data_IF_662672299595
#
_entry.id   IF_662672299595
#
_cell.length_a   1.000
_cell.length_b   1.000
_cell.length_c   1.000
_cell.angle_alpha   90.00
_cell.angle_beta   90.00
_cell.angle_gamma   90.00
#
_symmetry.space_group_name_H-M   'P 1'
#
loop_
_entity.id
_entity.type
_entity.pdbx_description
1 polymer ?
#
# COMPACT_ATOMS: atom_id res chain seq x y z
N UNK A 1 10.40 30.17 4.44
CA UNK A 1 10.83 29.15 5.30
C UNK A 1 10.69 27.74 5.10
N UNK A 2 9.86 28.02 5.80
CA UNK A 2 8.77 26.36 5.78
C UNK A 2 7.94 25.89 3.92
N UNK A 3 7.36 26.66 3.42
CA UNK A 3 6.87 26.73 2.34
C UNK A 3 8.15 26.14 1.04
N UNK A 4 9.31 27.14 1.42
CA UNK A 4 10.53 26.88 0.28
C UNK A 4 10.60 25.57 0.43
N UNK A 5 10.95 25.60 1.48
CA UNK A 5 11.52 23.83 2.18
C UNK A 5 10.63 22.64 1.39
N UNK A 6 9.33 23.15 1.62
CA UNK A 6 8.16 22.30 1.42
C UNK A 6 8.41 21.90 -0.36
N UNK A 7 8.29 23.24 -0.75
CA UNK A 7 8.81 22.91 -2.52
C UNK A 7 10.16 22.75 -3.18
N UNK A 8 11.43 22.58 -2.25
CA UNK A 8 12.11 21.91 -2.31
C UNK A 8 12.31 20.74 -2.13
N UNK A 9 11.76 19.86 -1.38
CA UNK A 9 11.33 18.41 -1.16
C UNK A 9 10.91 18.23 -2.10
N UNK A 10 9.31 18.85 -2.90
CA UNK A 10 8.84 18.10 -3.67
C UNK A 10 9.44 18.40 -4.83
N UNK A 11 10.22 18.91 -5.42
CA UNK A 11 10.89 19.35 -6.43
C UNK A 11 11.95 17.87 -6.53
N UNK A 12 12.81 17.62 -5.68
CA UNK A 12 13.70 16.65 -5.77
C UNK A 12 12.82 15.46 -5.32
N UNK A 13 11.95 15.34 -4.80
CA UNK A 13 11.31 13.93 -4.96
C UNK A 13 10.18 13.62 -6.64
N UNK A 14 10.21 14.89 -7.37
CA UNK A 14 9.46 14.43 -8.45
C UNK A 14 10.72 14.38 -9.67
N UNK A 15 11.95 15.08 -9.47
CA UNK A 15 13.01 14.93 -10.17
C UNK A 15 13.33 13.47 -10.09
N UNK A 16 13.39 12.63 -8.79
CA UNK A 16 13.46 11.33 -8.51
C UNK A 16 12.76 10.48 -9.54
N UNK A 17 11.52 11.15 -9.28
CA UNK A 17 10.52 9.88 -9.72
C UNK A 17 10.37 9.72 -10.89
N UNK A 18 10.35 10.88 -11.82
CA UNK A 18 10.91 11.22 -12.86
C UNK A 18 11.71 10.92 -13.87
N UNK A 19 13.58 10.68 -13.44
CA UNK A 19 14.26 10.19 -14.01
C UNK A 19 14.60 8.66 -13.67
N UNK A 20 14.31 8.77 -12.35
CA UNK A 20 14.43 6.86 -11.35
C UNK A 20 12.93 6.03 -11.13
N UNK A 21 11.62 6.16 -11.87
CA UNK A 21 10.54 5.65 -11.59
C UNK A 21 11.03 4.07 -11.29
N UNK A 22 11.50 3.12 -11.72
CA UNK A 22 11.56 1.81 -11.59
C UNK A 22 12.36 1.60 -10.30
N UNK A 23 13.46 2.62 -9.74
CA UNK A 23 14.04 2.63 -8.71
C UNK A 23 13.55 2.85 -7.62
N UNK A 24 12.58 4.07 -7.58
CA UNK A 24 11.75 4.81 -6.43
C UNK A 24 10.50 4.09 -6.26
N UNK A 25 10.02 3.11 -7.18
CA UNK A 25 8.95 2.12 -6.95
C UNK A 25 9.47 0.81 -6.11
N UNK A 26 10.77 0.61 -6.32
CA UNK A 26 11.16 -0.30 -5.75
C UNK A 26 11.55 -0.23 -4.54
N UNK A 27 12.36 0.87 -4.16
CA UNK A 27 12.74 1.07 -3.05
C UNK A 27 11.56 1.64 -2.14
N UNK A 28 10.27 2.45 -2.32
CA UNK A 28 8.95 2.35 -2.00
C UNK A 28 8.40 1.03 -1.31
N UNK A 29 8.50 0.27 -2.58
CA UNK A 29 7.95 -1.41 -1.93
C UNK A 29 9.08 -2.04 -0.81
N UNK A 30 9.59 -2.11 -1.18
CA UNK A 30 10.89 -2.35 -0.09
C UNK A 30 10.64 -1.62 1.68
N UNK A 31 10.51 -0.17 1.16
CA UNK A 31 9.96 0.50 2.60
C UNK A 31 8.39 -0.14 3.14
N UNK A 32 8.07 -0.73 2.08
CA UNK A 32 6.56 -1.24 2.36
C UNK A 32 6.60 -2.65 3.01
N UNK A 33 8.00 -3.57 2.69
CA UNK A 33 8.58 -4.76 3.35
C UNK A 33 7.86 -5.57 2.71
N UNK A 34 8.95 -6.70 2.53
CA UNK A 34 8.52 -7.86 1.50
C UNK A 34 7.66 -8.89 2.98
N UNK A 35 7.68 -8.89 3.90
CA UNK A 35 6.59 -9.42 4.97
C UNK A 35 5.35 -8.50 4.58
N UNK A 36 5.22 -7.57 4.60
CA UNK A 36 4.27 -6.55 4.23
C UNK A 36 3.25 -7.58 3.30
N UNK A 37 3.67 -7.31 1.65
CA UNK A 37 3.48 -7.92 0.88
C UNK A 37 3.05 -9.51 1.13
N UNK A 38 3.62 -10.77 1.00
CA UNK A 38 3.04 -11.73 1.81
C UNK A 38 2.17 -11.99 2.75
N UNK A 39 2.10 -11.02 3.73
CA UNK A 39 1.11 -11.08 4.41
C UNK A 39 -0.72 -10.55 4.15
N UNK A 40 -0.44 -9.27 2.79
CA UNK A 40 -1.42 -8.90 2.03
C UNK A 40 -2.11 -10.07 1.18
N UNK A 41 -0.97 -10.88 0.64
CA UNK A 41 -1.10 -11.96 -0.57
C UNK A 41 -1.82 -13.46 0.32
N UNK A 42 -1.19 -13.39 1.65
CA UNK A 42 -2.01 -14.43 2.34
C UNK A 42 -3.82 -14.10 2.91
N UNK A 43 -3.89 -12.30 2.99
CA UNK A 43 -5.13 -12.19 3.52
C UNK A 43 -5.96 -12.16 2.16
N UNK A 44 -5.76 -11.83 1.22
CA UNK A 44 -6.40 -11.89 0.25
C UNK A 44 -6.43 -13.38 -0.39
N UNK A 45 -5.71 -14.65 -0.09
CA UNK A 45 -6.11 -16.03 0.04
C UNK A 45 -7.23 -16.17 0.96
N UNK A 46 -7.25 -16.43 2.04
CA UNK A 46 -8.21 -15.75 3.24
C UNK A 46 -9.85 -15.92 2.55
N UNK A 47 -9.50 -14.49 2.21
CA UNK A 47 -10.90 -13.84 2.13
C UNK A 47 -11.51 -14.28 0.63
N UNK A 48 -10.63 -15.16 -0.51
CA UNK A 48 -11.30 -15.46 -1.34
C UNK A 48 -11.48 -17.09 -0.74
N UNK A 49 -11.59 -17.36 0.02
CA UNK A 49 -10.84 -18.96 1.09
C UNK A 49 -13.02 -18.87 1.45
N UNK A 50 -12.81 -17.88 2.85
CA UNK A 50 -14.05 -17.55 3.35
C UNK A 50 -15.51 -17.17 2.36
N UNK A 51 -15.00 -16.32 1.15
CA UNK A 51 -16.34 -15.87 0.14
C UNK A 51 -16.57 -17.52 -0.68
N UNK A 52 -15.74 -18.53 -0.82
CA UNK A 52 -16.10 -19.45 -1.54
C UNK A 52 -16.47 -20.62 -0.32
N UNK A 53 -16.33 -20.34 0.82
CA UNK A 53 -16.91 -21.58 1.61
C UNK A 53 -18.35 -20.64 1.83
N UNK A 54 -18.66 -19.39 1.92
CA UNK A 54 -20.11 -19.40 1.77
C UNK A 54 -20.49 -19.82 0.69
N UNK A 55 -20.52 -20.01 -0.72
CA UNK A 55 -21.07 -20.32 -1.69
C UNK A 55 -21.12 -22.04 -1.50
N UNK A 56 -20.24 -22.55 -1.04
CA UNK A 56 -20.41 -24.13 -0.52
C UNK A 56 -21.73 -24.27 0.31
N UNK A 57 -21.16 -23.49 1.60
CA UNK A 57 -22.36 -23.54 2.42
C UNK A 57 -23.58 -23.34 1.82
N UNK A 58 -23.84 -22.54 1.08
CA UNK A 58 -25.18 -22.30 0.45
C UNK A 58 -25.87 -23.74 -0.44
N UNK A 59 -24.70 -24.00 -1.22
CA UNK A 59 -25.05 -25.49 -2.05
C UNK A 59 -25.25 -26.48 -0.86
N UNK A 60 -24.64 -26.60 0.44
CA UNK A 60 -24.67 -27.51 1.15
C UNK A 60 -26.31 -27.59 1.85
N UNK A 61 -26.63 -26.29 2.35
CA UNK A 61 -28.28 -26.46 2.31
C UNK A 61 -29.41 -27.00 1.68
N UNK A 62 -29.04 -26.23 0.53
CA UNK A 62 -29.56 -26.74 -0.46
C UNK A 62 -30.06 -28.15 -0.87
N UNK A 63 -28.82 -28.93 -0.79
CA UNK A 63 -28.71 -30.35 -0.85
C UNK A 63 -29.37 -31.01 0.20
N UNK A 64 -29.18 -30.46 1.48
CA UNK A 64 -29.74 -31.04 2.85
C UNK A 64 -31.33 -31.25 2.94
N UNK A 65 -31.82 -29.80 2.57
CA UNK A 65 -33.17 -29.71 2.30
C UNK A 65 -33.60 -30.69 0.96
N UNK A 66 -33.07 -31.07 0.23
CA UNK A 66 -33.48 -31.89 -1.13
C UNK A 66 -33.42 -33.33 -0.46
N UNK A 67 -32.42 -33.78 0.25
CA UNK A 67 -32.16 -34.77 1.06
C UNK A 67 -33.73 -35.15 2.17
N UNK A 68 -33.70 -34.62 3.15
CA UNK A 68 -34.64 -34.56 3.72
C UNK A 68 -36.10 -34.48 3.41
N UNK A 69 -36.44 -33.87 2.77
CA UNK A 69 -37.59 -33.84 1.39
C UNK A 69 -38.06 -34.82 1.06
N UNK A 70 -36.95 -35.94 0.53
CA UNK A 70 -36.87 -37.04 0.22
C UNK A 70 -36.84 -38.20 1.40
N UNK A 71 -36.72 -37.86 2.48
CA UNK A 71 -36.68 -38.79 3.29
C UNK A 71 -35.62 -39.40 3.79
N UNK A 72 -34.24 -38.88 2.88
CA UNK A 72 -33.35 -39.57 3.18
C UNK A 72 -32.53 -38.91 4.12
N UNK A 73 -32.88 -38.26 4.98
CA UNK A 73 -32.44 -37.52 6.13
C UNK A 73 -33.38 -36.79 7.25
N UNK A 74 -33.53 -37.26 8.90
CA UNK A 74 -34.20 -36.87 9.53
C UNK A 74 -34.56 -36.00 9.63
N UNK A 75 -35.44 -35.55 10.22
CA UNK A 75 -35.73 -33.86 10.48
C UNK A 75 -34.87 -33.42 12.22
N UNK A 76 -34.48 -34.17 12.33
CA UNK A 76 -33.49 -33.85 13.84
C UNK A 76 -31.97 -33.47 13.57
N UNK A 77 -31.45 -34.70 11.92
CA UNK A 77 -30.20 -34.37 11.66
C UNK A 77 -30.19 -33.47 10.57
N UNK A 78 -31.70 -32.61 10.03
CA UNK A 78 -31.93 -31.78 9.30
C UNK A 78 -30.99 -30.65 9.91
N UNK A 79 -31.97 -30.22 11.07
CA UNK A 79 -32.39 -28.91 11.94
C UNK A 79 -30.85 -28.59 12.73
N UNK A 80 -30.07 -29.81 13.46
CA UNK A 80 -29.26 -29.48 13.68
C UNK A 80 -27.49 -29.24 12.31
N UNK A 81 -27.58 -29.82 11.70
CA UNK A 81 -26.99 -29.37 9.96
C UNK A 81 -27.47 -28.09 9.79
N UNK A 82 -28.54 -27.52 10.18
CA UNK A 82 -28.84 -26.28 8.88
C UNK A 82 -28.50 -25.36 10.26
N UNK A 83 -28.92 -25.59 11.06
CA UNK A 83 -27.87 -24.69 12.10
C UNK A 83 -26.60 -24.51 12.41
N UNK A 84 -25.73 -25.66 12.44
CA UNK A 84 -24.39 -25.23 12.33
C UNK A 84 -23.66 -24.57 10.59
N UNK A 85 -24.48 -24.74 10.01
CA UNK A 85 -24.31 -24.89 8.42
C UNK A 85 -24.54 -22.51 8.50
N UNK A 86 -25.60 -21.94 8.81
CA UNK A 86 -25.85 -20.39 9.27
C UNK A 86 -24.80 -20.16 10.01
N UNK A 87 -24.77 -20.63 11.09
CA UNK A 87 -24.02 -20.62 12.11
C UNK A 87 -22.63 -20.03 11.46
N UNK A 88 -22.01 -21.08 11.18
CA UNK A 88 -20.87 -20.63 9.89
C UNK A 88 -20.72 -19.84 9.19
N UNK A 89 -21.97 -19.55 8.45
CA UNK A 89 -21.94 -18.86 7.15
C UNK A 89 -22.23 -17.08 7.84
N UNK A 90 -22.84 -17.29 8.92
CA UNK A 90 -23.15 -15.99 9.69
C UNK A 90 -21.39 -15.04 10.27
N UNK A 91 -20.67 -15.77 10.75
CA UNK A 91 -19.43 -15.80 11.49
C UNK A 91 -18.74 -15.48 10.12
N UNK A 92 -18.43 -15.96 9.01
CA UNK A 92 -17.95 -15.76 8.13
C UNK A 92 -18.45 -14.18 7.25
N UNK A 93 -19.92 -14.18 7.21
CA UNK A 93 -20.36 -12.71 6.65
C UNK A 93 -19.80 -11.88 7.68
N UNK A 94 -19.74 -11.74 9.05
CA UNK A 94 -19.15 -10.88 9.92
C UNK A 94 -17.90 -10.62 9.39
N UNK A 95 -16.58 -11.71 9.19
CA UNK A 95 -15.62 -11.92 9.25
C UNK A 95 -15.09 -10.71 8.17
N UNK A 96 -15.96 -10.71 6.98
CA UNK A 96 -15.53 -10.52 5.50
C UNK A 96 -15.34 -9.10 5.59
N UNK A 97 -16.13 -8.16 6.39
CA UNK A 97 -16.07 -6.62 5.59
C UNK A 97 -14.73 -6.21 6.27
N UNK A 98 -14.67 -6.88 7.92
CA UNK A 98 -12.90 -6.32 8.35
C UNK A 98 -11.93 -6.64 7.47
N UNK A 99 -11.95 -8.14 7.05
CA UNK A 99 -10.95 -8.50 5.80
C UNK A 99 -10.71 -7.46 4.83
N UNK A 100 -12.32 -7.37 4.37
CA UNK A 100 -11.83 -6.37 3.09
C UNK A 100 -11.36 -4.91 3.21
N UNK A 101 -12.07 -4.50 4.68
CA UNK A 101 -11.60 -2.90 4.80
C UNK A 101 -10.04 -2.93 4.90
N UNK A 102 -9.59 -3.83 5.76
CA UNK A 102 -7.93 -4.12 6.08
C UNK A 102 -6.94 -4.34 4.46
N UNK A 103 -7.36 -5.29 3.67
CA UNK A 103 -7.21 -5.07 2.31
C UNK A 103 -7.32 -4.00 1.49
N UNK A 104 -8.71 -3.22 1.80
CA UNK A 104 -8.63 -1.92 0.99
C UNK A 104 -7.61 -0.67 1.38
N UNK A 105 -7.44 -0.67 2.88
CA UNK A 105 -6.51 0.50 3.15
C UNK A 105 -5.07 0.05 2.95
N UNK A 106 -5.11 -1.23 2.69
CA UNK A 106 -3.53 -1.52 2.35
C UNK A 106 -3.34 -0.98 0.77
N UNK A 107 -4.34 -1.91 0.03
CA UNK A 107 -3.88 -1.64 -1.65
C UNK A 107 -3.96 -0.21 -1.60
N UNK A 108 -4.81 0.54 -1.65
CA UNK A 108 -4.88 2.04 -1.00
C UNK A 108 -3.51 2.84 -1.19
N UNK A 109 -2.55 1.78 -0.76
CA UNK A 109 -1.15 2.46 -0.72
C UNK A 109 -0.24 2.43 -2.13
N UNK A 110 -0.52 0.90 -2.74
CA UNK A 110 -0.14 0.01 -3.49
C UNK A 110 -0.69 1.19 -5.03
N UNK A 111 -1.88 1.44 -4.69
CA UNK A 111 -2.73 2.03 -6.11
C UNK A 111 -1.99 3.34 -5.86
N UNK A 112 -2.11 4.13 -4.30
CA UNK A 112 -1.57 4.92 -4.35
C UNK A 112 -0.08 5.67 -5.00
N UNK A 113 0.74 4.22 -4.66
CA UNK A 113 2.30 4.27 -5.37
C UNK A 113 1.95 4.16 -7.09
N UNK A 114 1.17 3.96 -7.69
CA UNK A 114 1.26 4.06 -9.01
C UNK A 114 0.56 5.41 -9.99
N UNK A 115 -0.42 5.79 -8.58
CA UNK A 115 -1.18 6.84 -8.90
C UNK A 115 0.00 8.41 -8.60
N UNK A 116 0.72 7.89 -7.88
CA UNK A 116 1.26 9.27 -7.57
C UNK A 116 2.48 9.36 -8.32
N UNK A 117 3.31 7.96 -9.13
CA UNK A 117 3.92 7.93 -10.11
C UNK A 117 3.73 8.42 -11.36
N UNK A 118 2.48 8.53 -11.75
CA UNK A 118 1.85 9.19 -12.86
C UNK A 118 0.87 10.33 -12.51
N UNK A 119 0.82 10.68 -11.83
CA UNK A 119 0.24 12.75 -11.49
C UNK A 119 2.20 12.98 -11.84
N UNK A 120 3.00 12.46 -10.88
CA UNK A 120 4.20 13.40 -10.73
C UNK A 120 5.15 12.82 -12.55
N UNK A 121 4.93 12.37 -13.31
CA UNK A 121 4.98 12.71 -14.83
C UNK A 121 4.14 13.81 -15.18
N UNK A 122 3.01 13.59 -15.07
CA UNK A 122 2.44 15.12 -15.87
C UNK A 122 2.67 15.97 -15.41
N UNK A 123 3.53 16.42 -14.14
CA UNK A 123 3.30 17.86 -13.55
C UNK A 123 5.11 18.20 -14.23
N UNK A 124 4.91 19.25 -14.58
CA UNK A 124 6.55 20.15 -14.93
C UNK A 124 7.22 20.68 -13.80
N UNK A 125 8.43 20.02 -13.35
CA UNK A 125 8.80 20.61 -11.96
C UNK A 125 8.32 22.86 -11.58
N UNK A 126 8.19 21.65 -10.42
CA UNK A 126 6.79 23.21 -9.93
C UNK A 126 7.30 24.75 -9.74
N UNK A 127 7.24 25.37 -10.11
CA UNK A 127 7.84 27.06 -9.44
C UNK A 127 7.44 27.37 -8.40
N UNK A 128 6.70 27.27 -8.27
CA UNK A 128 6.25 28.12 -6.76
C UNK A 128 4.85 26.89 -6.23
N UNK A 129 5.08 26.53 -4.79
CA UNK A 129 3.98 25.79 -3.82
C UNK A 129 2.88 26.49 -4.07
N UNK A 130 1.89 25.53 -4.92
CA UNK A 130 0.15 26.17 -5.29
C UNK A 130 -0.94 25.48 -4.38
N UNK A 131 -1.95 25.93 -3.53
CA UNK A 131 -2.70 25.36 -3.45
C UNK A 131 -2.72 24.14 -3.82
N UNK A 132 -2.99 24.22 -4.68
CA UNK A 132 -4.06 22.58 -5.64
C UNK A 132 -2.51 21.83 -5.73
N UNK A 133 -0.99 21.98 -5.98
CA UNK A 133 -0.32 20.95 -5.80
C UNK A 133 -0.33 20.65 -4.34
N UNK A 134 -0.55 21.10 -3.43
CA UNK A 134 -0.49 20.95 -1.97
C UNK A 134 -1.44 19.96 -2.00
N UNK A 135 -2.59 20.25 -2.46
CA UNK A 135 -3.40 19.69 -2.02
C UNK A 135 -3.90 17.97 -2.87
N UNK A 136 -2.83 18.08 -3.76
CA UNK A 136 -2.75 16.86 -4.98
C UNK A 136 -2.09 16.15 -4.05
N UNK A 137 -0.83 16.65 -3.73
CA UNK A 137 0.34 15.60 -3.61
C UNK A 137 0.36 15.39 -2.19
N UNK A 138 0.00 16.65 -0.83
CA UNK A 138 0.41 16.46 0.39
C UNK A 138 -0.81 16.06 1.53
N UNK A 139 -0.54 15.01 2.18
CA UNK A 139 -1.77 14.15 2.74
C UNK A 139 -1.08 15.52 4.33
N UNK A 140 -0.30 15.53 4.50
CA UNK A 140 -0.30 16.42 6.33
C UNK A 140 1.20 16.63 6.14
N UNK A 141 1.88 17.53 6.51
CA UNK A 141 2.83 18.13 7.07
C UNK A 141 3.24 18.19 8.80
N UNK A 142 4.03 17.46 8.97
CA UNK A 142 4.39 17.35 10.44
C UNK A 142 5.48 17.97 10.81
N UNK A 143 5.46 18.77 11.79
CA UNK A 143 6.79 19.87 11.87
C UNK A 143 6.84 19.41 13.48
N UNK A 144 8.22 19.53 13.94
CA UNK A 144 8.58 18.85 14.98
C UNK A 144 9.43 19.99 16.00
N UNK A 145 9.10 20.09 17.15
CA UNK A 145 9.99 20.87 17.76
C UNK A 145 11.24 20.98 17.64
N UNK A 146 11.99 22.20 17.92
CA UNK A 146 12.88 23.01 17.64
C UNK A 146 14.08 22.51 18.16
N UNK A 147 14.75 21.91 17.63
CA UNK A 147 16.34 21.72 18.39
C UNK A 147 17.77 22.29 18.38
N UNK A 148 18.06 22.39 19.29
CA UNK A 148 20.01 22.94 19.08
C UNK A 148 21.12 22.18 19.24
N UNK A 149 21.62 22.13 18.16
CA UNK A 149 23.05 21.21 18.14
C UNK A 149 23.94 22.42 17.58
N UNK A 150 25.00 22.45 18.38
CA UNK A 150 26.22 22.71 18.53
C UNK A 150 26.06 24.29 18.26
N UNK A 151 24.99 25.08 18.47
CA UNK A 151 24.34 26.51 19.08
C UNK A 151 24.08 26.81 17.44
N UNK A 152 23.40 25.91 17.41
CA UNK A 152 22.89 26.28 15.47
C UNK A 152 21.15 25.59 15.74
N UNK A 153 20.27 26.09 15.48
CA UNK A 153 18.65 26.03 15.27
C UNK A 153 18.79 25.07 14.35
N UNK A 154 17.72 24.09 14.63
CA UNK A 154 17.45 22.71 13.65
C UNK A 154 15.97 22.94 13.78
N UNK A 155 15.41 22.68 13.40
CA UNK A 155 13.61 22.17 12.84
C UNK A 155 13.71 20.88 12.22
N UNK A 156 13.25 19.97 12.59
CA UNK A 156 12.89 18.76 12.03
C UNK A 156 11.32 18.78 11.16
N UNK A 157 11.08 18.68 10.04
CA UNK A 157 9.85 18.59 9.23
C UNK A 157 9.53 17.18 8.53
N UNK A 158 8.69 16.51 8.48
CA UNK A 158 7.69 14.75 7.90
C UNK A 158 6.86 15.76 7.11
N UNK A 159 7.02 15.38 5.67
CA UNK A 159 6.41 15.52 4.30
C UNK A 159 5.56 14.06 4.42
N UNK A 160 4.52 14.32 4.41
CA UNK A 160 3.18 12.91 3.96
C UNK A 160 2.79 13.00 2.44
N UNK A 161 3.39 12.80 1.50
CA UNK A 161 2.27 12.58 0.32
C UNK A 161 1.44 11.36 0.10
N UNK A 162 0.24 11.77 -0.75
CA UNK A 162 -0.77 11.28 -1.09
C UNK A 162 -0.32 9.96 -2.02
N UNK A 163 -0.64 8.70 -0.76
CA UNK A 163 -1.04 7.64 -1.98
C UNK A 163 0.82 6.95 -1.55
N UNK A 164 1.63 7.55 -1.05
CA UNK A 164 3.19 7.00 -0.98
C UNK A 164 3.51 6.70 0.48
N UNK A 165 2.96 8.00 1.59
CA UNK A 165 3.53 8.44 2.86
C UNK A 165 4.45 9.09 2.88
N UNK A 166 5.33 8.87 3.86
CA UNK A 166 6.62 9.72 4.10
C UNK A 166 7.59 9.12 3.26
N UNK A 167 8.02 9.79 1.95
CA UNK A 167 9.17 9.52 1.25
C UNK A 167 10.34 10.17 2.01
N UNK A 168 10.46 8.85 2.90
CA UNK A 168 12.47 9.33 3.14
C UNK A 168 13.32 9.73 2.33
N UNK A 169 12.86 11.23 2.00
CA UNK A 169 14.52 11.29 1.21
C UNK A 169 15.66 11.10 1.60
N UNK A 170 16.10 10.35 1.24
CA UNK A 170 17.65 9.88 1.12
C UNK A 170 18.34 11.38 0.97
N UNK A 171 18.90 11.39 1.83
CA UNK A 171 20.11 12.67 1.83
C UNK A 171 20.35 13.12 0.97
N UNK A 172 21.22 14.30 0.20
CA UNK A 172 21.58 14.41 -1.06
C UNK A 172 22.88 13.41 -1.01
N UNK A 173 23.61 12.91 -0.25
CA UNK A 173 24.60 12.14 -0.07
C UNK A 173 23.98 11.13 -0.30
N UNK A 174 23.14 10.10 -0.03
CA UNK A 174 22.43 8.77 0.20
C UNK A 174 21.88 9.07 -1.59
N UNK A 175 21.77 10.09 -2.17
CA UNK A 175 20.95 9.78 -3.31
C UNK A 175 22.48 10.14 -4.66
N UNK A 176 23.32 10.71 -4.24
CA UNK A 176 24.40 10.71 -4.60
C UNK A 176 25.12 9.57 -4.89
N UNK A 177 25.13 9.13 -3.75
CA UNK A 177 25.84 7.79 -3.51
C UNK A 177 25.13 6.52 -4.65
N UNK A 178 23.63 6.16 -4.57
CA UNK A 178 22.66 5.84 -4.73
C UNK A 178 22.99 5.86 -6.92
N UNK A 179 23.14 6.79 -6.76
CA UNK A 179 23.80 7.14 -8.38
C UNK A 179 24.79 6.96 -8.83
N UNK A 180 26.02 7.13 -7.98
CA UNK A 180 27.26 6.83 -8.21
C UNK A 180 27.67 5.28 -8.71
N UNK A 181 27.14 4.22 -7.65
CA UNK A 181 26.91 3.15 -7.59
C UNK A 181 26.18 2.59 -8.78
N UNK A 182 24.60 3.07 -9.23
CA UNK A 182 24.38 2.90 -10.50
C UNK A 182 25.02 2.96 -11.69
N UNK A 183 26.09 4.30 -12.01
CA UNK A 183 27.01 4.44 -12.97
C UNK A 183 28.21 3.43 -12.72
N UNK A 184 28.40 3.36 -11.94
CA UNK A 184 29.47 2.00 -11.43
C UNK A 184 29.20 0.47 -11.95
N UNK A 185 27.79 0.21 -11.77
CA UNK A 185 27.16 -0.92 -12.59
C UNK A 185 27.18 -0.98 -13.76
N UNK A 186 26.45 0.11 -14.35
CA UNK A 186 26.44 0.25 -15.51
C UNK A 186 27.66 0.29 -16.47
N UNK A 187 29.26 0.84 -15.83
CA UNK A 187 30.00 0.38 -16.61
C UNK A 187 31.07 -0.85 -16.49
N UNK A 188 30.66 -1.66 -15.64
CA UNK A 188 30.54 -3.09 -14.96
C UNK A 188 30.16 -3.85 -15.91
N UNK A 189 28.80 -3.62 -16.37
CA UNK A 189 27.77 -4.41 -17.02
C UNK A 189 28.35 -4.04 -19.02
N UNK A 190 28.38 -3.15 -18.80
CA UNK A 190 29.19 -2.53 -20.48
C UNK A 190 30.51 -3.07 -20.72
N UNK A 191 30.89 -3.54 -19.81
CA UNK A 191 32.55 -3.99 -19.94
C UNK A 191 32.46 -5.69 -19.84
N UNK A 192 31.65 -6.28 -19.37
CA UNK A 192 31.06 -7.77 -19.34
C UNK A 192 30.54 -8.25 -20.46
N UNK A 193 30.02 -7.27 -21.55
CA UNK A 193 29.12 -7.58 -23.01
C UNK A 193 30.34 -7.07 -24.25
N UNK A 194 31.28 -6.71 -24.23
CA UNK A 194 32.49 -6.56 -24.56
C UNK A 194 33.50 -7.60 -24.74
#
# INVERSE_FOLDING_TARGET
>A
MIEENVLENMRRVFRYVQAYEKEFAKQQMKCYGEEKQKELSEKRRELTKAEKRIKDIDSLIQKIYEDNAIGKLSDERFATMSMAYEEEQKSLKEAIPDMQAYLETETDKSEGLQRFIDKVKQITQPTKLTPELVHEFIEKIVIHERRYLDGKRYQLMDIYYNGVGVIRGLTPEEMEEAFQEHLAKRKINKAKTA
#
